data_IF_913329836967
#
_entry.id   IF_913329836967
#
_cell.length_a   1.000
_cell.length_b   1.000
_cell.length_c   1.000
_cell.angle_alpha   90.00
_cell.angle_beta   90.00
_cell.angle_gamma   90.00
#
_symmetry.space_group_name_H-M   'P 1'
#
loop_
_entity.id
_entity.type
_entity.pdbx_description
1 polymer ?
#
# COMPACT_ATOMS: atom_id res chain seq x y z
N UNK A 1 -21.56 39.62 13.28
CA UNK A 1 -20.82 39.10 12.75
C UNK A 1 -19.51 38.22 12.96
N UNK A 2 -19.98 37.15 13.08
CA UNK A 2 -18.65 36.19 13.32
C UNK A 2 -18.18 35.49 12.62
N UNK A 3 -17.07 35.68 11.73
CA UNK A 3 -16.39 34.67 11.12
C UNK A 3 -16.14 33.30 11.21
N UNK A 4 -16.33 32.89 10.13
CA UNK A 4 -16.26 31.24 10.23
C UNK A 4 -14.84 30.95 10.03
N UNK A 5 -14.05 29.97 11.30
CA UNK A 5 -12.65 29.58 10.92
C UNK A 5 -12.78 28.57 10.12
N UNK A 6 -12.19 28.79 9.16
CA UNK A 6 -11.74 27.30 8.31
C UNK A 6 -10.96 26.60 8.81
N UNK A 7 -11.56 25.65 9.42
CA UNK A 7 -10.54 24.33 9.54
C UNK A 7 -10.13 23.86 8.56
N UNK A 8 -8.90 24.02 7.89
CA UNK A 8 -8.04 22.98 7.52
C UNK A 8 -8.46 21.68 7.09
N UNK A 9 -8.75 21.38 6.40
CA UNK A 9 -9.32 20.08 6.16
C UNK A 9 -7.75 19.44 5.09
N UNK A 10 -7.21 18.31 6.51
CA UNK A 10 -5.78 17.88 6.10
C UNK A 10 -6.91 16.53 4.75
N UNK A 11 -6.17 16.67 3.74
CA UNK A 11 -6.78 15.30 2.26
C UNK A 11 -5.56 14.61 2.79
N UNK A 12 -6.41 13.00 3.07
CA UNK A 12 -5.66 12.19 2.59
C UNK A 12 -5.11 11.51 1.06
N UNK A 13 -4.38 11.77 0.76
CA UNK A 13 -4.08 11.74 -0.21
C UNK A 13 -3.09 10.89 -0.22
N UNK A 14 -3.32 9.15 -1.83
CA UNK A 14 -2.47 8.46 -1.99
C UNK A 14 -1.91 8.59 -3.54
N UNK A 15 -1.20 7.92 -3.41
CA UNK A 15 -0.17 8.37 -5.06
C UNK A 15 -1.41 8.09 -6.17
N UNK A 16 -2.48 7.01 -6.51
CA UNK A 16 -3.13 7.18 -7.25
C UNK A 16 -4.49 8.15 -7.07
N UNK A 17 -4.33 9.08 -5.87
CA UNK A 17 -5.17 10.46 -5.57
C UNK A 17 -4.58 11.31 -6.70
N UNK A 18 -3.05 11.43 -6.29
CA UNK A 18 -2.16 12.07 -6.95
C UNK A 18 -2.25 12.36 -8.59
N UNK A 19 -1.66 10.79 -9.06
CA UNK A 19 -1.81 10.90 -10.47
C UNK A 19 -3.43 11.19 -10.93
N UNK A 20 -4.60 11.12 -10.28
CA UNK A 20 -6.10 11.35 -10.68
C UNK A 20 -5.62 13.20 -11.10
N UNK A 21 -5.38 13.76 -9.81
CA UNK A 21 -5.56 15.12 -10.15
C UNK A 21 -4.42 15.88 -11.39
N UNK A 22 -2.91 15.50 -11.23
CA UNK A 22 -2.28 14.93 -12.50
C UNK A 22 -2.78 14.93 -13.72
N UNK A 23 -3.47 13.89 -14.05
CA UNK A 23 -4.85 13.92 -15.06
C UNK A 23 -5.85 14.43 -15.36
N UNK A 24 -6.43 14.66 -14.33
CA UNK A 24 -7.81 15.67 -14.16
C UNK A 24 -8.51 15.71 -12.78
N UNK A 25 -7.42 17.65 -12.65
CA UNK A 25 -8.46 18.23 -11.34
C UNK A 25 -9.50 18.62 -11.41
N UNK A 26 -10.95 18.09 -11.83
CA UNK A 26 -11.87 18.22 -11.78
C UNK A 26 -12.56 17.27 -11.02
N UNK A 27 -11.69 16.07 -11.59
CA UNK A 27 -12.35 14.60 -11.04
C UNK A 27 -11.26 14.31 -9.73
N UNK A 28 -10.58 15.05 -9.89
CA UNK A 28 -9.75 14.91 -8.37
C UNK A 28 -10.99 15.45 -7.05
N UNK A 29 -11.05 16.88 -7.71
CA UNK A 29 -12.23 17.94 -6.58
C UNK A 29 -13.38 17.02 -6.31
N UNK A 30 -13.95 16.42 -7.71
CA UNK A 30 -15.28 15.56 -7.74
C UNK A 30 -15.35 14.33 -6.23
N UNK A 31 -14.12 13.72 -6.49
CA UNK A 31 -14.08 12.47 -6.03
C UNK A 31 -13.65 12.77 -4.52
N UNK A 32 -13.06 13.65 -4.11
CA UNK A 32 -12.56 14.78 -2.43
C UNK A 32 -13.92 15.68 -2.18
N UNK A 33 -14.67 16.09 -2.93
CA UNK A 33 -15.93 16.24 -1.89
C UNK A 33 -17.38 15.27 -2.50
N UNK A 34 -16.80 13.75 -2.68
CA UNK A 34 -18.00 12.70 -3.00
C UNK A 34 -19.04 12.95 -3.42
N UNK A 35 -18.81 14.48 -4.32
CA UNK A 35 -19.90 14.08 -5.59
C UNK A 35 -19.93 13.16 -6.67
N UNK A 36 -19.02 12.98 -7.32
CA UNK A 36 -19.17 12.01 -7.92
C UNK A 36 -17.42 11.23 -7.88
N UNK A 37 -17.44 9.78 -8.87
CA UNK A 37 -16.50 8.88 -9.10
C UNK A 37 -16.04 8.47 -10.05
N UNK A 38 -15.24 8.43 -10.61
CA UNK A 38 -14.94 7.97 -11.98
C UNK A 38 -14.97 6.45 -11.55
N UNK A 39 -15.90 5.56 -12.86
CA UNK A 39 -15.51 4.22 -12.43
C UNK A 39 -14.49 4.08 -13.09
N UNK A 40 -14.09 2.76 -12.09
CA UNK A 40 -13.25 2.09 -11.78
C UNK A 40 -13.11 0.85 -13.08
N UNK A 41 -12.38 0.71 -13.48
CA UNK A 41 -12.04 0.16 -14.40
C UNK A 41 -12.03 -1.72 -13.83
N UNK A 42 -12.07 -2.77 -14.64
CA UNK A 42 -11.65 -4.42 -13.70
C UNK A 42 -10.12 -4.11 -12.82
N UNK A 43 -10.18 -4.65 -11.78
CA UNK A 43 -9.09 -4.72 -11.05
C UNK A 43 -8.46 -5.99 -11.62
N UNK A 44 -7.23 -6.34 -11.75
CA UNK A 44 -7.02 -8.22 -12.21
C UNK A 44 -6.83 -8.35 -10.44
N UNK A 45 -7.39 -9.75 -10.81
CA UNK A 45 -7.84 -10.61 -9.11
C UNK A 45 -6.53 -11.46 -9.59
N UNK A 46 -6.06 -12.23 -10.44
CA UNK A 46 -4.97 -12.94 -10.32
C UNK A 46 -3.39 -12.69 -9.90
N UNK A 47 -3.08 -11.54 -10.38
CA UNK A 47 -1.53 -11.28 -9.65
C UNK A 47 -2.14 -10.61 -8.28
N UNK A 48 -3.07 -10.14 -7.99
CA UNK A 48 -3.53 -9.99 -6.44
C UNK A 48 -3.69 -11.27 -5.17
N UNK A 49 -3.96 -12.16 -6.40
CA UNK A 49 -4.12 -13.45 -5.57
C UNK A 49 -2.80 -14.27 -5.91
N UNK A 50 -2.14 -14.04 -6.53
CA UNK A 50 -0.42 -14.70 -6.36
C UNK A 50 0.09 -13.67 -5.20
N UNK A 51 0.40 -12.36 -5.19
CA UNK A 51 1.08 -11.76 -4.48
C UNK A 51 0.86 -12.43 -2.67
N UNK A 52 -1.11 -12.36 -2.40
CA UNK A 52 -1.46 -12.69 -1.02
C UNK A 52 -1.01 -14.08 -0.67
N UNK A 53 -0.90 -15.18 -1.44
CA UNK A 53 -0.63 -16.63 -1.58
C UNK A 53 1.04 -16.42 -0.99
N UNK A 54 1.85 -15.69 -1.84
CA UNK A 54 3.44 -15.41 -1.62
C UNK A 54 3.25 -14.96 -0.30
N UNK A 55 2.57 -13.58 0.07
CA UNK A 55 3.08 -13.18 1.29
C UNK A 55 2.29 -14.36 2.62
N UNK A 56 1.54 -14.65 2.67
CA UNK A 56 1.16 -15.66 3.19
C UNK A 56 2.60 -16.57 3.49
N UNK A 57 2.95 -17.21 2.63
CA UNK A 57 4.43 -18.12 2.60
C UNK A 57 5.31 -18.00 3.15
N UNK A 58 6.07 -16.40 2.65
CA UNK A 58 6.96 -15.84 3.24
C UNK A 58 6.84 -15.74 5.08
N UNK A 59 5.32 -15.05 5.30
CA UNK A 59 5.17 -14.74 6.46
C UNK A 59 5.25 -15.93 7.39
N UNK A 60 5.02 -16.82 7.22
CA UNK A 60 5.01 -18.37 7.82
C UNK A 60 6.80 -18.50 8.33
N UNK A 61 7.86 -18.51 7.85
CA UNK A 61 8.97 -18.05 7.60
C UNK A 61 9.78 -16.56 8.60
N UNK A 62 9.21 -15.64 8.34
CA UNK A 62 9.32 -14.57 9.07
C UNK A 62 8.82 -14.63 10.50
N UNK A 63 7.97 -15.49 10.72
CA UNK A 63 7.41 -15.59 12.10
C UNK A 63 8.43 -16.35 13.04
N UNK A 64 9.36 -17.01 12.28
CA UNK A 64 10.32 -18.18 12.43
C UNK A 64 11.67 -17.78 12.90
N UNK A 65 11.75 -16.54 12.32
CA UNK A 65 13.03 -15.77 11.80
C UNK A 65 14.10 -16.23 10.89
N UNK A 66 12.93 -17.07 10.21
CA UNK A 66 13.85 -18.34 9.09
C UNK A 66 13.94 -17.80 7.35
N UNK A 67 15.08 -17.97 6.90
CA UNK A 67 14.87 -17.60 5.25
C UNK A 67 14.18 -19.34 4.76
N UNK A 68 13.16 -18.26 4.07
CA UNK A 68 12.75 -19.80 2.87
C UNK A 68 13.29 -20.36 2.24
N UNK A 69 13.59 -21.79 1.85
CA UNK A 69 14.46 -22.58 1.22
C UNK A 69 14.67 -21.86 -0.37
N UNK A 70 13.61 -20.85 -0.73
CA UNK A 70 14.08 -20.21 -2.37
C UNK A 70 14.96 -19.45 -2.06
N UNK A 71 14.97 -18.89 -0.71
CA UNK A 71 16.09 -17.85 -0.32
C UNK A 71 17.69 -18.14 -0.15
N UNK A 72 17.19 -19.15 0.83
CA UNK A 72 18.26 -19.80 1.20
C UNK A 72 19.80 -20.23 0.34
N UNK A 73 19.21 -21.29 -0.69
CA UNK A 73 19.81 -21.58 -1.74
C UNK A 73 20.36 -21.16 -2.55
N UNK A 74 20.16 -20.04 -2.66
CA UNK A 74 20.46 -18.63 -3.41
C UNK A 74 22.16 -17.94 -2.57
N UNK A 75 23.20 -18.25 -3.38
CA UNK A 75 24.37 -17.64 -3.00
C UNK A 75 24.62 -16.67 -2.42
N UNK A 76 23.59 -15.62 -2.89
CA UNK A 76 23.55 -13.94 -3.14
C UNK A 76 22.55 -13.91 -2.10
N UNK A 77 21.93 -14.39 -1.45
CA UNK A 77 20.64 -14.21 -0.29
C UNK A 77 21.21 -14.41 1.13
N UNK A 78 22.86 -15.59 1.37
CA UNK A 78 23.00 -15.55 2.47
C UNK A 78 22.82 -14.94 3.13
N UNK A 79 23.11 -13.73 3.65
CA UNK A 79 23.05 -12.28 4.56
C UNK A 79 21.67 -11.27 4.19
N UNK A 80 20.55 -12.18 3.72
CA UNK A 80 19.46 -11.01 4.32
C UNK A 80 18.26 -11.90 4.82
N UNK A 81 17.15 -10.69 5.60
CA UNK A 81 16.62 -10.97 6.70
C UNK A 81 15.39 -10.58 6.05
N UNK A 82 13.87 -11.26 6.46
CA UNK A 82 12.94 -10.93 6.06
C UNK A 82 12.57 -9.83 7.04
N UNK A 83 12.37 -8.61 6.38
CA UNK A 83 11.18 -7.54 6.95
C UNK A 83 10.53 -7.72 7.49
N UNK A 84 10.30 -7.34 9.32
CA UNK A 84 9.37 -7.34 10.40
C UNK A 84 9.82 -8.64 11.34
N UNK A 85 10.92 -9.65 11.02
CA UNK A 85 11.19 -10.52 11.89
C UNK A 85 11.74 -9.88 12.90
N UNK A 86 11.96 -9.33 13.10
CA UNK A 86 12.04 -8.29 14.73
C UNK A 86 10.82 -7.45 15.50
N UNK A 87 10.32 -7.69 16.51
CA UNK A 87 8.95 -6.87 17.16
C UNK A 87 9.75 -5.53 17.21
N UNK A 88 10.60 -4.97 16.66
CA UNK A 88 10.90 -3.58 16.31
C UNK A 88 10.94 -3.11 15.38
N UNK A 89 10.82 -3.45 14.32
CA UNK A 89 10.40 -3.13 12.43
C UNK A 89 8.79 -3.09 12.38
N UNK A 90 8.05 -3.49 13.29
CA UNK A 90 6.39 -3.29 12.91
C UNK A 90 5.72 -1.68 13.38
N UNK A 91 6.59 -0.77 13.41
CA UNK A 91 5.47 0.56 14.06
C UNK A 91 6.22 1.39 13.22
N UNK A 92 7.05 1.50 12.02
CA UNK A 92 7.23 2.43 11.10
C UNK A 92 5.96 2.18 9.70
#
# INVERSE_FOLDING_TARGET
>A
MKAKSESKLVFKVSPSSLSLMENCFRCFWLDKHKVWKRPKGGFPTLPSGIDSLLKKHFNKFRDRGLLPPELYNNHDCKNLRLYGATYEEKEI
#
